data_IF_017487576211
#
_entry.id   IF_017487576211
#
_cell.length_a   1.000
_cell.length_b   1.000
_cell.length_c   1.000
_cell.angle_alpha   90.00
_cell.angle_beta   90.00
_cell.angle_gamma   90.00
#
_symmetry.space_group_name_H-M   'P 1'
#
loop_
_entity.id
_entity.type
_entity.pdbx_description
1 polymer ?
#
# COMPACT_ATOMS: atom_id res chain seq x y z
N UNK A 1 16.34 26.23 -15.41
CA UNK A 1 14.50 25.90 -15.89
C UNK A 1 14.22 25.23 -16.71
N UNK A 2 13.68 24.03 -16.10
CA UNK A 2 12.89 23.42 -16.63
C UNK A 2 10.93 23.58 -16.31
N UNK A 3 10.44 23.93 -17.10
CA UNK A 3 8.89 24.51 -16.93
C UNK A 3 8.51 23.27 -16.76
N UNK A 4 8.00 22.16 -15.69
CA UNK A 4 6.93 21.52 -15.91
C UNK A 4 5.78 22.21 -16.04
N UNK A 5 5.45 22.04 -16.94
CA UNK A 5 4.18 21.95 -17.67
C UNK A 5 3.23 21.25 -16.75
N UNK A 6 2.44 21.62 -16.13
CA UNK A 6 1.56 20.53 -15.72
C UNK A 6 0.30 20.33 -16.52
N UNK A 7 0.51 18.93 -17.53
CA UNK A 7 -0.10 18.46 -18.09
C UNK A 7 -1.71 18.19 -16.84
N UNK A 8 -2.34 19.00 -17.17
CA UNK A 8 -4.01 18.70 -17.07
C UNK A 8 -4.05 16.86 -17.54
N UNK A 9 -4.23 16.29 -16.81
CA UNK A 9 -4.92 14.91 -17.65
C UNK A 9 -5.67 15.18 -18.17
N UNK A 10 -5.87 15.48 -19.60
CA UNK A 10 -7.45 15.54 -19.67
C UNK A 10 -8.00 14.33 -19.82
N UNK A 11 -8.82 14.12 -19.10
CA UNK A 11 -9.49 12.99 -18.36
C UNK A 11 -10.46 12.14 -19.60
N UNK A 12 -9.95 11.16 -20.19
CA UNK A 12 -10.43 10.69 -21.50
C UNK A 12 -12.06 9.84 -21.00
N UNK A 13 -12.71 10.18 -22.38
CA UNK A 13 -14.39 9.40 -21.84
C UNK A 13 -14.05 8.30 -21.66
N UNK A 14 -13.64 7.38 -22.45
CA UNK A 14 -12.91 6.04 -21.73
C UNK A 14 -12.74 6.02 -20.13
N UNK A 15 -11.90 6.85 -19.51
CA UNK A 15 -11.86 6.53 -18.10
C UNK A 15 -12.62 7.10 -17.57
N UNK A 16 -13.53 8.23 -17.75
CA UNK A 16 -14.88 8.63 -17.22
C UNK A 16 -15.80 7.36 -16.98
N UNK A 17 -16.04 7.26 -18.04
CA UNK A 17 -17.16 5.81 -18.00
C UNK A 17 -16.58 4.47 -17.12
N UNK A 18 -15.13 4.42 -17.19
CA UNK A 18 -14.79 3.31 -16.39
C UNK A 18 -14.56 3.96 -14.58
N UNK A 19 -14.50 4.59 -14.46
CA UNK A 19 -15.08 5.41 -12.94
C UNK A 19 -16.57 5.11 -12.40
N UNK A 20 -17.16 6.38 -13.86
CA UNK A 20 -18.57 5.52 -13.12
C UNK A 20 -18.81 4.04 -13.26
N UNK A 21 -18.78 2.99 -13.69
CA UNK A 21 -18.66 1.67 -13.77
C UNK A 21 -18.05 0.96 -12.06
N UNK A 22 -17.14 1.91 -12.04
CA UNK A 22 -16.58 1.44 -10.46
C UNK A 22 -17.42 2.14 -9.36
N UNK A 23 -18.16 3.67 -9.88
CA UNK A 23 -19.01 3.80 -8.67
C UNK A 23 -20.78 3.40 -8.79
N UNK A 24 -21.21 2.87 -9.62
CA UNK A 24 -22.24 2.15 -9.75
C UNK A 24 -22.23 0.57 -9.35
N UNK A 25 -20.87 -0.27 -9.30
CA UNK A 25 -20.45 -1.41 -8.89
C UNK A 25 -20.45 -1.13 -7.05
N UNK A 26 -20.22 0.05 -6.47
CA UNK A 26 -19.62 0.26 -5.16
C UNK A 26 -21.00 0.76 -4.47
N UNK A 27 -21.68 0.89 -5.70
CA UNK A 27 -23.08 1.72 -4.97
C UNK A 27 -23.85 -0.10 -4.98
N UNK A 28 -23.93 -0.59 -5.80
CA UNK A 28 -24.35 -1.84 -5.88
C UNK A 28 -24.10 -2.70 -4.24
N UNK A 29 -22.91 -2.95 -4.48
CA UNK A 29 -21.89 -3.70 -3.01
C UNK A 29 -22.82 -2.42 -2.05
N UNK A 30 -22.87 -1.30 -1.55
CA UNK A 30 -23.33 -0.88 -0.64
C UNK A 30 -24.96 -1.10 -0.72
N UNK A 31 -25.68 -1.33 -1.49
CA UNK A 31 -27.00 -1.56 -1.10
C UNK A 31 -26.83 -3.36 -1.03
N UNK A 32 -26.35 -4.16 -0.83
CA UNK A 32 -26.22 -5.90 -0.58
C UNK A 32 -25.53 -5.63 1.57
N UNK A 33 -25.71 -4.33 1.79
CA UNK A 33 -25.40 -4.60 3.51
C UNK A 33 -26.78 -3.67 4.05
N UNK A 34 -26.60 -4.53 5.57
CA UNK A 34 -25.53 -5.39 6.03
C UNK A 34 -25.67 -6.52 5.38
N UNK A 35 -24.50 -6.91 5.89
CA UNK A 35 -24.02 -8.53 5.97
C UNK A 35 -23.77 -8.57 7.37
N UNK A 36 -24.27 -10.25 7.63
CA UNK A 36 -23.60 -10.56 8.80
C UNK A 36 -22.19 -9.83 9.34
N UNK A 37 -21.90 -9.43 10.37
CA UNK A 37 -20.67 -8.97 10.90
C UNK A 37 -19.49 -10.27 11.09
N UNK A 38 -20.16 -11.33 11.06
CA UNK A 38 -19.39 -12.57 11.42
C UNK A 38 -18.84 -12.82 9.80
N UNK A 39 -19.62 -12.74 8.69
CA UNK A 39 -19.45 -12.81 7.35
C UNK A 39 -18.63 -11.88 6.97
N UNK A 40 -18.81 -10.96 7.21
CA UNK A 40 -17.73 -9.62 6.65
C UNK A 40 -16.46 -9.98 7.03
N UNK A 41 -15.90 -10.17 8.24
CA UNK A 41 -15.12 -10.77 9.53
C UNK A 41 -14.27 -11.46 8.80
N UNK A 42 -15.03 -12.81 8.41
CA UNK A 42 -14.16 -13.64 7.71
C UNK A 42 -13.79 -13.59 5.97
N UNK A 43 -14.33 -12.67 5.44
CA UNK A 43 -14.46 -12.15 4.16
C UNK A 43 -12.80 -11.31 4.76
N UNK A 44 -12.85 -10.14 5.17
CA UNK A 44 -11.69 -9.52 5.64
C UNK A 44 -10.56 -10.28 6.22
N UNK A 45 -10.28 -11.34 6.92
CA UNK A 45 -9.33 -12.11 7.53
C UNK A 45 -9.21 -12.73 5.85
N UNK A 46 -9.92 -13.56 5.16
CA UNK A 46 -8.88 -14.10 3.78
C UNK A 46 -8.68 -13.36 2.69
N UNK A 47 -9.08 -12.14 2.63
CA UNK A 47 -8.64 -11.06 1.81
C UNK A 47 -7.39 -10.49 2.73
N UNK A 48 -7.10 -10.39 3.88
CA UNK A 48 -5.66 -9.61 4.54
C UNK A 48 -5.15 -10.69 4.20
N UNK A 49 -5.39 -12.26 4.35
CA UNK A 49 -3.89 -13.26 4.28
C UNK A 49 -3.97 -13.45 2.58
N UNK A 50 -4.54 -13.20 1.40
CA UNK A 50 -4.49 -13.54 -0.19
C UNK A 50 -3.67 -11.88 -0.19
N UNK A 51 -3.73 -10.71 0.49
CA UNK A 51 -3.13 -9.90 -0.11
C UNK A 51 -1.42 -10.13 0.52
N UNK A 52 -1.63 -10.65 1.64
CA UNK A 52 -0.07 -10.41 2.35
C UNK A 52 0.26 -11.80 1.53
N UNK A 53 -0.05 -12.65 1.11
CA UNK A 53 1.03 -13.77 0.02
C UNK A 53 1.25 -13.53 -0.74
N UNK A 54 -0.14 -12.59 -1.99
CA UNK A 54 0.41 -11.60 -2.84
C UNK A 54 1.78 -10.81 -2.76
N UNK A 55 1.26 -9.85 -2.16
CA UNK A 55 1.99 -8.86 -1.77
C UNK A 55 4.23 -9.30 -1.67
N UNK A 56 4.14 -10.10 -0.86
CA UNK A 56 5.19 -11.41 -0.57
C UNK A 56 5.51 -12.27 -1.23
N UNK A 57 5.20 -12.64 -2.37
CA UNK A 57 5.47 -13.37 -3.26
C UNK A 57 5.85 -12.44 -4.54
N UNK A 58 5.49 -11.33 -4.95
CA UNK A 58 6.41 -10.72 -6.04
C UNK A 58 7.51 -9.81 -5.30
N UNK A 59 7.80 -10.19 -3.92
CA UNK A 59 8.95 -9.77 -3.65
C UNK A 59 10.22 -11.23 -3.12
N UNK A 60 9.68 -11.47 -3.84
CA UNK A 60 10.32 -13.30 -3.60
C UNK A 60 10.31 -14.62 -2.51
N UNK A 61 8.94 -13.86 -1.90
CA UNK A 61 8.34 -14.81 -0.29
C UNK A 61 8.53 -15.83 -1.38
N UNK A 62 8.50 -17.38 -0.87
CA UNK A 62 8.50 -18.53 -1.17
C UNK A 62 7.40 -19.41 -0.48
N UNK A 63 7.02 -18.60 0.54
CA UNK A 63 5.36 -19.16 1.81
C UNK A 63 4.56 -19.08 0.64
N UNK A 64 3.88 -20.42 0.81
CA UNK A 64 2.46 -20.49 0.15
C UNK A 64 1.25 -19.87 0.77
N UNK A 65 0.08 -20.21 -0.14
CA UNK A 65 -1.13 -19.21 0.80
C UNK A 65 -1.52 -19.92 1.99
N UNK A 66 -1.38 -21.53 2.18
CA UNK A 66 -1.83 -21.80 2.92
C UNK A 66 -0.88 -21.76 4.31
N UNK A 67 0.71 -21.38 3.85
CA UNK A 67 2.17 -21.19 4.67
C UNK A 67 1.80 -19.85 4.96
N UNK A 68 1.26 -19.20 4.53
CA UNK A 68 1.17 -17.54 5.13
C UNK A 68 -0.13 -17.44 6.23
N UNK A 69 -1.29 -18.42 5.61
CA UNK A 69 -2.49 -18.21 6.77
C UNK A 69 -2.04 -18.87 7.98
N UNK A 70 -1.40 -20.19 8.05
CA UNK A 70 -0.55 -20.77 9.01
C UNK A 70 0.27 -19.60 9.99
N UNK A 71 1.19 -18.65 9.24
CA UNK A 71 2.25 -18.20 9.64
C UNK A 71 1.28 -16.68 10.19
N UNK A 72 0.30 -16.12 10.03
CA UNK A 72 -0.37 -15.19 10.22
C UNK A 72 -1.20 -15.19 11.39
N UNK A 73 -2.27 -16.33 10.96
CA UNK A 73 -3.45 -16.56 12.29
C UNK A 73 -2.89 -17.60 13.21
N UNK A 74 -2.18 -18.22 13.11
CA UNK A 74 -1.67 -19.04 14.32
C UNK A 74 -0.34 -19.26 14.40
N UNK A 75 0.42 -18.11 13.98
CA UNK A 75 1.84 -17.77 14.68
C UNK A 75 2.64 -19.44 13.97
N UNK A 76 2.48 -20.32 12.94
CA UNK A 76 2.95 -21.42 13.14
C UNK A 76 4.48 -21.13 12.84
N UNK A 77 5.59 -21.48 12.83
CA UNK A 77 6.44 -21.90 12.31
C UNK A 77 6.64 -22.88 10.79
N UNK A 78 7.11 -22.40 10.14
CA UNK A 78 7.25 -23.47 8.50
C UNK A 78 8.50 -24.50 8.72
N UNK A 79 9.03 -25.52 8.44
CA UNK A 79 10.18 -25.97 8.07
C UNK A 79 10.31 -25.82 6.89
N UNK A 80 11.66 -25.50 6.63
CA UNK A 80 12.21 -25.22 5.06
C UNK A 80 12.45 -23.68 4.77
N UNK A 81 11.61 -22.55 5.83
CA UNK A 81 11.43 -21.23 5.34
C UNK A 81 11.90 -20.42 6.67
N UNK A 82 12.27 -19.39 5.83
CA UNK A 82 13.62 -18.57 6.52
C UNK A 82 12.91 -17.53 8.10
N UNK A 83 13.52 -17.11 8.82
CA UNK A 83 13.25 -16.36 9.74
C UNK A 83 12.53 -15.17 8.91
N UNK A 84 13.07 -14.57 8.24
CA UNK A 84 12.77 -13.26 7.02
C UNK A 84 11.86 -13.55 6.67
N UNK A 85 11.18 -14.90 6.22
CA UNK A 85 10.10 -14.83 5.35
C UNK A 85 9.00 -14.78 6.30
N UNK A 86 9.13 -15.28 7.38
CA UNK A 86 8.07 -15.29 8.57
C UNK A 86 7.67 -13.90 8.69
N UNK A 87 8.93 -13.29 9.26
CA UNK A 87 8.64 -11.89 9.55
C UNK A 87 8.29 -10.58 8.61
N UNK A 88 8.31 -11.29 6.93
CA UNK A 88 8.23 -10.71 5.98
C UNK A 88 6.22 -10.85 5.90
N UNK A 89 5.72 -11.72 6.55
CA UNK A 89 4.20 -12.39 6.53
C UNK A 89 3.42 -11.36 7.65
N UNK A 90 3.83 -12.05 8.78
CA UNK A 90 4.04 -11.41 10.06
C UNK A 90 3.34 -9.99 9.75
N UNK A 91 4.68 -9.40 9.44
CA UNK A 91 4.68 -7.51 9.57
C UNK A 91 3.93 -6.64 8.60
N UNK A 92 3.50 -7.52 7.81
CA UNK A 92 3.05 -7.27 6.33
C UNK A 92 1.68 -7.18 6.88
N UNK A 93 1.35 -8.95 6.72
CA UNK A 93 -0.18 -8.61 7.90
C UNK A 93 -0.29 -7.02 8.79
N UNK A 94 0.16 -7.25 10.11
CA UNK A 94 0.32 -6.26 10.52
C UNK A 94 -0.20 -4.25 10.11
N UNK A 95 1.30 -4.48 9.54
CA UNK A 95 0.72 -3.53 8.64
C UNK A 95 -0.73 -2.84 7.59
N UNK A 96 -1.32 -3.94 7.07
CA UNK A 96 -2.53 -3.89 6.87
C UNK A 96 -3.82 -3.47 8.11
N UNK A 97 -3.60 -4.28 9.29
CA UNK A 97 -4.88 -4.49 10.22
C UNK A 97 -4.07 -3.05 10.90
N UNK A 98 -3.13 -2.07 10.61
CA UNK A 98 -2.86 -0.58 11.01
C UNK A 98 -3.45 0.49 9.66
N UNK A 99 -3.34 0.15 9.11
CA UNK A 99 -3.70 1.13 7.51
C UNK A 99 -5.33 0.65 7.21
N UNK A 100 -6.12 -0.28 8.22
CA UNK A 100 -7.41 -0.54 8.50
C UNK A 100 -7.84 0.22 9.62
N UNK A 101 -6.95 0.46 10.57
CA UNK A 101 -6.83 0.98 11.41
C UNK A 101 -7.40 2.88 11.74
N UNK A 102 -6.24 2.88 10.59
CA UNK A 102 -6.95 4.45 9.75
C UNK A 102 -7.88 4.65 9.14
N UNK A 103 -7.87 4.02 8.09
CA UNK A 103 -9.25 4.33 7.52
C UNK A 103 -10.43 4.39 8.56
N UNK A 104 -10.50 3.51 9.25
CA UNK A 104 -12.10 3.69 10.18
C UNK A 104 -12.09 4.71 11.49
N UNK A 105 -10.83 5.63 11.42
CA UNK A 105 -11.14 6.61 12.44
C UNK A 105 -10.23 8.12 11.67
N UNK A 106 -10.29 7.63 10.20
CA UNK A 106 -10.44 8.74 9.63
C UNK A 106 -8.94 9.67 9.54
N UNK A 107 -8.15 9.06 10.00
CA UNK A 107 -6.46 9.67 10.26
C UNK A 107 -5.68 9.84 8.42
N UNK A 108 -5.38 11.08 8.77
CA UNK A 108 -4.77 11.60 7.40
C UNK A 108 -3.48 10.48 7.43
N UNK A 109 -3.23 10.87 6.10
CA UNK A 109 -1.61 10.05 5.15
C UNK A 109 -1.03 11.39 5.17
N UNK A 110 0.04 10.72 6.11
CA UNK A 110 1.22 11.87 6.36
C UNK A 110 2.46 11.59 6.09
N UNK A 111 3.43 12.07 6.41
CA UNK A 111 5.13 11.49 5.83
C UNK A 111 5.64 10.65 7.12
N UNK A 112 4.92 11.27 8.55
CA UNK A 112 5.03 10.21 9.23
C UNK A 112 4.41 8.71 9.56
N UNK A 113 3.08 8.62 9.35
CA UNK A 113 2.34 7.69 8.94
C UNK A 113 2.77 6.50 8.01
N UNK A 114 3.30 7.18 7.07
CA UNK A 114 3.75 6.02 5.55
C UNK A 114 5.67 5.82 6.35
N UNK A 115 5.78 6.25 7.21
CA UNK A 115 7.31 6.30 8.20
C UNK A 115 7.28 4.90 9.09
N UNK A 116 5.76 4.99 9.55
CA UNK A 116 5.50 4.00 10.84
C UNK A 116 4.79 2.82 10.05
N UNK A 117 4.37 3.08 8.81
CA UNK A 117 4.34 1.76 7.99
C UNK A 117 5.45 1.21 7.74
N UNK A 118 6.34 1.83 7.02
CA UNK A 118 7.61 1.51 6.60
C UNK A 118 8.41 0.76 7.65
N UNK A 119 7.96 1.26 8.89
CA UNK A 119 9.05 0.93 10.00
C UNK A 119 8.25 -1.12 10.34
N UNK A 120 7.02 -0.56 10.47
CA UNK A 120 6.02 -1.99 11.04
C UNK A 120 6.94 -2.54 9.98
N UNK A 121 6.79 -3.20 8.43
CA UNK A 121 6.89 -3.56 7.23
C UNK A 121 8.32 -3.96 7.40
N UNK A 122 9.39 -3.35 8.24
CA UNK A 122 10.91 -4.06 8.27
C UNK A 122 10.77 -3.85 9.59
N UNK A 123 10.33 -4.65 10.56
CA UNK A 123 10.17 -4.68 11.56
C UNK A 123 10.99 -5.72 11.74
N UNK A 124 12.09 -6.23 12.60
CA UNK A 124 13.24 -7.58 13.42
C UNK A 124 14.01 -7.82 11.66
N UNK A 125 13.48 -7.11 10.52
CA UNK A 125 13.97 -7.44 9.44
C UNK A 125 15.34 -6.63 8.94
N UNK A 126 15.36 -5.19 8.91
CA UNK A 126 16.05 -4.17 8.45
C UNK A 126 16.12 -3.16 9.63
N UNK A 127 16.22 -3.46 11.25
CA UNK A 127 16.07 -2.35 11.86
C UNK A 127 16.97 -0.95 11.74
N UNK A 128 18.02 -1.00 10.77
CA UNK A 128 18.77 0.30 10.57
C UNK A 128 17.82 1.22 9.62
N UNK A 129 17.21 0.50 8.72
CA UNK A 129 16.46 1.30 7.34
C UNK A 129 14.44 1.34 8.10
N UNK A 130 14.30 0.91 8.69
CA UNK A 130 12.73 1.11 9.38
C UNK A 130 12.62 2.30 9.99
N UNK A 131 11.17 2.45 8.68
CA UNK A 131 10.80 3.81 9.24
C UNK A 131 11.93 5.07 8.63
N UNK A 132 12.90 5.06 7.88
CA UNK A 132 13.82 5.91 7.44
C UNK A 132 13.61 6.13 6.43
N UNK A 133 14.49 6.88 5.41
CA UNK A 133 15.10 7.29 4.17
C UNK A 133 15.92 6.79 4.34
N UNK A 134 16.69 6.06 2.92
CA UNK A 134 17.90 5.89 2.33
C UNK A 134 18.99 6.82 2.30
N UNK A 135 19.85 6.58 2.50
CA UNK A 135 20.94 7.97 2.59
C UNK A 135 22.30 7.38 1.36
N UNK A 136 21.61 6.44 0.86
CA UNK A 136 22.61 5.78 -0.31
C UNK A 136 21.98 5.70 -1.62
N UNK A 137 22.39 6.01 -2.98
CA UNK A 137 21.97 5.68 -3.86
C UNK A 137 21.40 4.07 -4.05
N UNK A 138 20.37 3.91 -5.41
CA UNK A 138 19.80 2.89 -5.11
C UNK A 138 19.35 2.57 -6.92
N UNK A 139 19.34 1.34 -7.49
CA UNK A 139 19.63 1.26 -9.16
C UNK A 139 18.22 -0.37 -8.87
N UNK A 140 17.12 -0.24 -9.53
CA UNK A 140 16.01 -1.35 -9.90
C UNK A 140 17.00 -2.02 -10.90
N UNK A 141 17.03 -3.41 -10.50
CA UNK A 141 17.86 -4.44 -11.27
C UNK A 141 16.61 -4.43 -13.16
N UNK A 142 17.34 -4.21 -13.95
CA UNK A 142 16.60 -4.64 -15.01
C UNK A 142 15.39 -3.56 -15.54
N UNK A 143 15.84 -2.16 -14.42
CA UNK A 143 15.03 -1.12 -15.09
C UNK A 143 15.86 -0.23 -15.81
N UNK A 144 15.51 0.62 -16.29
CA UNK A 144 16.27 2.16 -16.94
C UNK A 144 15.64 3.46 -16.14
N UNK A 145 15.04 2.99 -15.27
CA UNK A 145 14.21 3.96 -14.35
C UNK A 145 15.41 4.06 -13.01
N UNK A 146 15.98 5.79 -13.01
CA UNK A 146 16.74 6.08 -11.72
C UNK A 146 16.12 6.85 -10.64
N UNK A 147 16.20 5.80 -9.59
CA UNK A 147 15.53 6.51 -8.52
C UNK A 147 15.65 7.68 -8.14
N UNK A 148 14.90 8.89 -7.53
CA UNK A 148 15.72 10.16 -7.03
C UNK A 148 17.12 9.67 -5.99
N UNK A 149 17.94 10.48 -6.18
CA UNK A 149 18.98 10.50 -5.39
C UNK A 149 18.60 11.04 -3.75
N UNK A 150 19.28 10.50 -3.07
CA UNK A 150 18.26 9.87 -1.18
C UNK A 150 18.55 11.63 -0.99
N UNK A 151 19.03 12.84 -1.34
CA UNK A 151 19.13 14.22 -0.62
C UNK A 151 17.46 15.10 -1.45
N UNK A 152 17.05 14.29 -2.63
CA UNK A 152 16.20 14.90 -2.98
C UNK A 152 14.78 14.02 -1.70
N UNK A 153 14.61 12.90 -1.86
CA UNK A 153 13.51 12.37 -1.01
C UNK A 153 12.82 12.87 -0.22
N UNK A 154 13.44 13.43 0.77
CA UNK A 154 12.56 14.32 1.73
C UNK A 154 11.48 15.70 1.27
N UNK A 155 12.40 16.72 0.14
CA UNK A 155 11.27 17.24 -0.78
C UNK A 155 10.62 16.78 -1.54
N UNK A 156 10.59 15.53 -2.04
CA UNK A 156 9.69 14.72 -3.06
C UNK A 156 8.49 14.36 -2.26
N UNK A 157 8.89 13.60 -1.01
CA UNK A 157 8.14 13.64 0.26
C UNK A 157 6.62 14.59 0.57
N UNK A 158 7.39 15.56 0.96
CA UNK A 158 7.03 16.91 1.16
C UNK A 158 5.78 17.30 0.15
N UNK A 159 6.41 17.07 -1.18
CA UNK A 159 5.58 17.38 -2.55
C UNK A 159 4.04 16.05 -2.52
N UNK A 160 4.50 15.29 -2.15
CA UNK A 160 3.54 14.12 -2.36
C UNK A 160 2.66 14.28 -1.66
N UNK A 161 3.25 14.37 -0.06
CA UNK A 161 1.88 14.16 0.56
C UNK A 161 0.87 15.92 0.75
N UNK A 162 1.39 16.94 0.25
CA UNK A 162 0.61 18.42 -0.16
C UNK A 162 0.15 18.25 -1.07
N UNK A 163 0.19 17.18 -2.10
CA UNK A 163 -0.56 17.09 -3.79
C UNK A 163 -1.75 15.98 -3.02
N UNK A 164 -1.35 15.15 -1.91
CA UNK A 164 -2.42 13.98 -1.76
C UNK A 164 -3.89 15.18 -0.99
N UNK A 165 -2.92 16.30 -0.21
CA UNK A 165 -4.08 16.72 0.35
C UNK A 165 -4.69 17.40 -0.49
N UNK A 166 -4.00 18.22 -1.46
CA UNK A 166 -5.01 18.93 -2.88
C UNK A 166 -5.85 18.42 -3.10
N UNK A 167 -5.79 16.61 -4.04
CA UNK A 167 -6.55 16.13 -4.31
C UNK A 167 -7.56 15.42 -3.60
N UNK A 168 -7.43 15.53 -2.11
CA UNK A 168 -8.19 15.30 -1.16
C UNK A 168 -9.59 16.63 -1.13
N UNK A 169 -8.98 17.84 -1.17
CA UNK A 169 -9.72 18.59 -0.93
C UNK A 169 -10.50 19.44 -2.49
N UNK A 170 -9.92 18.79 -3.51
CA UNK A 170 -10.74 19.31 -4.88
C UNK A 170 -11.61 17.95 -5.21
N UNK A 171 -11.71 16.50 -4.62
CA UNK A 171 -12.60 15.63 -4.35
C UNK A 171 -12.45 15.14 -5.85
N UNK A 172 -11.15 14.73 -5.74
CA UNK A 172 -10.79 13.76 -6.63
C UNK A 172 -11.14 12.41 -6.42
N UNK A 173 -11.34 11.65 -7.57
CA UNK A 173 -12.03 10.36 -7.54
C UNK A 173 -10.79 9.68 -7.10
N UNK A 174 -11.34 8.60 -5.67
CA UNK A 174 -10.38 7.31 -5.18
C UNK A 174 -9.50 6.68 -6.06
N UNK A 175 -10.24 6.52 -6.64
CA UNK A 175 -9.29 5.54 -7.76
C UNK A 175 -7.89 6.23 -8.51
N UNK A 176 -8.38 7.28 -8.74
CA UNK A 176 -6.85 8.55 -9.09
C UNK A 176 -6.51 8.84 -8.17
N UNK A 177 -6.67 8.85 -6.99
CA UNK A 177 -5.83 9.70 -5.29
C UNK A 177 -4.79 7.83 -5.31
N UNK A 178 -5.65 6.56 -5.61
CA UNK A 178 -4.78 5.57 -5.65
C UNK A 178 -3.86 5.23 -6.74
N UNK A 179 -4.19 5.45 -7.56
CA UNK A 179 -3.70 5.46 -8.65
C UNK A 179 -2.20 6.75 -8.69
N UNK A 180 -2.17 7.59 -8.66
CA UNK A 180 -1.31 8.55 -8.18
C UNK A 180 -0.25 8.56 -7.43
N UNK A 181 -0.78 7.40 -5.80
CA UNK A 181 0.17 7.04 -5.09
C UNK A 181 1.27 6.09 -5.45
N UNK A 182 0.53 4.78 -5.99
CA UNK A 182 1.26 3.76 -6.23
C UNK A 182 2.29 4.21 -7.39
N UNK A 183 2.08 5.28 -8.46
CA UNK A 183 3.27 5.90 -9.24
C UNK A 183 4.18 6.60 -8.80
N UNK A 184 4.15 7.21 -7.38
CA UNK A 184 4.75 8.40 -6.87
C UNK A 184 5.61 7.20 -5.96
N UNK A 185 5.41 6.94 -5.08
CA UNK A 185 6.09 6.09 -4.18
C UNK A 185 6.87 4.79 -4.78
#
# INVERSE_FOLDING_TARGET
HYGRTHKREIMTEELKELLQECDTLKARLVALRPLPAEALKKIDEAFAVEYTYESNRIEGNTLTLQETELVVNEGVTIAGKSMREHLEAINHREAIDYIKDFAKNDIEISEGTIKEIHALVLHGINRENAGRYRTVPVMISGSQHIPPQPYLIEEQMEDFTRRYKEMEKEKVHPVLIAAYRHDTL
#
